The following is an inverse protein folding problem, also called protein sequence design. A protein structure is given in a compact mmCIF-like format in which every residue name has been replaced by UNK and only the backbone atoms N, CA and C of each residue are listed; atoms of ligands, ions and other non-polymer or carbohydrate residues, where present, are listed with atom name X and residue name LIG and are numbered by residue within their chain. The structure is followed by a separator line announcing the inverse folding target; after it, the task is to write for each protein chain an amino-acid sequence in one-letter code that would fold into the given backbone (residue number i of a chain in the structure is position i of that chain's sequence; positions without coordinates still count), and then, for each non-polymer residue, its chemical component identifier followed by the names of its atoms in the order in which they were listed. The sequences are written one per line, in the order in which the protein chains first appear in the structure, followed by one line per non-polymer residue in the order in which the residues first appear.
data_IF_995715407976
#
_entry.id   IF_995715407976
#
_cell.length_a   1.000
_cell.length_b   1.000
_cell.length_c   1.000
_cell.angle_alpha   90.00
_cell.angle_beta   90.00
_cell.angle_gamma   90.00
#
_symmetry.space_group_name_H-M   'P 1'
#
loop_
_entity.id
_entity.type
_entity.pdbx_description
1 polymer ?
#
# COMPACT_ATOMS: atom_id res chain seq x y z
N UNK A 1 -7.28 -22.32 7.82
CA UNK A 1 -7.88 -21.97 6.21
C UNK A 1 -7.07 -21.53 5.31
N UNK A 2 -7.04 -21.31 4.26
CA UNK A 2 -5.95 -20.34 3.56
C UNK A 2 -6.90 -19.42 3.41
N UNK A 3 -6.18 -18.13 3.90
CA UNK A 3 -6.90 -16.70 3.51
C UNK A 3 -7.35 -16.90 1.85
N UNK A 4 -6.85 -17.37 0.77
CA UNK A 4 -7.84 -16.72 -0.30
C UNK A 4 -7.42 -17.88 -1.06
N UNK A 5 -8.43 -18.77 -2.01
CA UNK A 5 -8.92 -19.75 -1.93
C UNK A 5 -8.15 -19.62 -3.77
N UNK A 6 -7.53 -21.20 -4.13
CA UNK A 6 -7.14 -21.31 -5.57
C UNK A 6 -7.89 -20.84 -6.96
N UNK A 7 -8.99 -21.12 -6.64
CA UNK A 7 -10.08 -20.48 -7.23
C UNK A 7 -10.35 -19.01 -7.32
N UNK A 8 -10.56 -18.35 -6.39
CA UNK A 8 -10.48 -16.80 -6.56
C UNK A 8 -8.93 -16.50 -7.12
N UNK A 9 -8.04 -16.86 -7.18
CA UNK A 9 -6.72 -16.16 -7.61
C UNK A 9 -6.97 -16.54 -9.26
N UNK A 10 -7.33 -17.90 -9.48
CA UNK A 10 -7.77 -18.27 -11.43
C UNK A 10 -8.57 -17.07 -11.59
N UNK A 11 -9.85 -17.31 -10.88
CA UNK A 11 -11.14 -16.54 -11.88
C UNK A 11 -9.85 -14.79 -11.47
N UNK A 12 -9.10 -14.48 -10.66
CA UNK A 12 -8.90 -13.02 -10.88
C UNK A 12 -7.51 -12.88 -11.54
N UNK A 13 -7.30 -13.64 -12.57
CA UNK A 13 -5.85 -13.82 -13.56
C UNK A 13 -4.93 -13.93 -12.59
N UNK A 14 -4.78 -13.85 -11.41
CA UNK A 14 -3.57 -13.89 -10.96
C UNK A 14 -1.81 -14.60 -11.08
N UNK A 15 -2.49 -15.90 -11.84
CA UNK A 15 -1.64 -16.79 -12.51
C UNK A 15 -0.66 -16.50 -13.65
N UNK A 16 -1.40 -15.23 -14.24
CA UNK A 16 -0.43 -14.76 -15.57
C UNK A 16 1.02 -13.76 -15.23
N UNK A 17 1.89 -14.05 -15.58
CA UNK A 17 2.88 -13.36 -15.26
C UNK A 17 3.54 -12.45 -17.06
N UNK A 18 4.26 -12.14 -16.75
CA UNK A 18 4.90 -11.33 -18.00
C UNK A 18 4.90 -12.04 -19.37
N UNK A 19 5.82 -11.33 -20.21
CA UNK A 19 5.99 -12.33 -21.83
C UNK A 19 7.40 -12.78 -21.08
N UNK A 20 7.82 -14.01 -21.86
CA UNK A 20 9.02 -14.71 -21.54
C UNK A 20 10.15 -14.19 -21.77
N UNK A 21 10.63 -13.16 -22.47
CA UNK A 21 11.74 -12.05 -22.76
C UNK A 21 11.75 -11.26 -21.91
N UNK A 22 11.09 -10.89 -21.11
CA UNK A 22 10.96 -9.60 -19.88
C UNK A 22 11.16 -10.45 -18.62
N UNK A 23 11.57 -12.01 -18.34
CA UNK A 23 11.09 -11.94 -17.09
C UNK A 23 12.81 -11.65 -16.25
N UNK A 24 12.67 -12.12 -14.77
CA UNK A 24 14.13 -11.77 -14.12
C UNK A 24 14.22 -13.29 -13.79
N UNK A 25 15.41 -13.64 -13.81
CA UNK A 25 15.89 -15.38 -13.52
C UNK A 25 15.53 -15.64 -11.69
N UNK A 26 15.44 -14.54 -10.92
CA UNK A 26 15.40 -14.91 -9.44
C UNK A 26 13.86 -15.24 -9.91
N UNK A 27 12.70 -15.14 -10.33
CA UNK A 27 11.45 -15.45 -10.34
C UNK A 27 11.10 -16.56 -10.59
N UNK A 28 12.58 -18.06 -10.97
CA UNK A 28 11.89 -19.34 -11.55
C UNK A 28 11.59 -19.94 -10.39
N UNK A 29 12.08 -19.50 -9.01
CA UNK A 29 11.25 -20.45 -8.05
C UNK A 29 9.09 -20.41 -8.04
N UNK A 30 9.32 -19.08 -8.67
CA UNK A 30 7.60 -18.99 -8.72
C UNK A 30 6.68 -19.18 -9.86
N UNK A 31 7.49 -19.56 -10.75
CA UNK A 31 6.88 -20.34 -12.24
C UNK A 31 6.62 -21.17 -12.32
N UNK A 32 5.10 -21.84 -12.80
CA UNK A 32 5.05 -23.13 -12.77
C UNK A 32 5.44 -23.99 -14.11
N UNK A 33 5.25 -22.87 -15.24
CA UNK A 33 5.45 -23.26 -16.57
C UNK A 33 5.12 -21.81 -17.52
N UNK A 34 5.56 -21.99 -18.95
CA UNK A 34 5.33 -21.32 -19.90
C UNK A 34 4.37 -21.98 -20.74
N UNK A 35 3.46 -20.61 -21.09
CA UNK A 35 2.77 -21.23 -22.58
C UNK A 35 1.62 -19.49 -22.86
N UNK A 36 2.19 -20.15 -24.22
CA UNK A 36 2.48 -19.03 -25.65
C UNK A 36 3.15 -18.11 -25.25
N UNK A 37 4.19 -18.11 -24.86
CA UNK A 37 5.33 -16.95 -24.88
C UNK A 37 4.98 -16.39 -23.63
N UNK A 38 3.92 -16.50 -22.03
CA UNK A 38 3.91 -15.85 -21.24
C UNK A 38 3.80 -16.92 -20.39
N UNK A 39 5.09 -16.55 -18.97
CA UNK A 39 5.00 -17.13 -17.65
C UNK A 39 3.78 -17.51 -17.15
N UNK A 40 3.61 -18.55 -16.67
CA UNK A 40 2.69 -18.65 -15.47
C UNK A 40 2.84 -19.08 -14.36
N UNK A 41 2.30 -18.22 -12.94
CA UNK A 41 2.86 -18.36 -11.75
C UNK A 41 2.14 -19.21 -11.16
N UNK A 42 2.68 -20.29 -10.22
CA UNK A 42 2.67 -21.10 -9.88
C UNK A 42 1.72 -20.72 -8.05
N UNK A 43 0.04 -20.58 -8.65
CA UNK A 43 -0.61 -20.42 -7.36
C UNK A 43 -0.60 -21.20 -5.77
N UNK A 44 0.31 -22.48 -6.16
CA UNK A 44 0.25 -23.02 -4.91
C UNK A 44 1.21 -21.96 -3.87
N UNK A 45 1.92 -21.65 -4.60
CA UNK A 45 2.95 -21.24 -4.05
C UNK A 45 2.54 -19.55 -3.42
N UNK A 46 1.88 -18.90 -4.67
CA UNK A 46 0.64 -17.77 -4.57
C UNK A 46 0.17 -17.59 -2.86
N UNK A 47 -0.20 -18.83 -2.25
CA UNK A 47 -1.88 -19.03 -1.45
C UNK A 47 -0.72 -19.20 -0.48
N UNK A 48 0.26 -19.76 -0.57
CA UNK A 48 0.81 -19.66 1.13
C UNK A 48 1.88 -18.83 1.29
N UNK A 49 2.15 -17.67 0.44
CA UNK A 49 2.97 -16.38 0.51
C UNK A 49 2.04 -15.50 0.93
N UNK A 50 0.67 -15.24 0.36
CA UNK A 50 -0.35 -14.57 0.58
C UNK A 50 -0.89 -14.63 2.15
N UNK A 51 -0.50 -15.98 2.59
CA UNK A 51 -0.82 -16.06 3.98
C UNK A 51 0.02 -15.97 4.95
N UNK A 52 1.51 -16.04 4.64
CA UNK A 52 2.48 -15.26 4.95
C UNK A 52 2.47 -14.01 5.09
N UNK A 53 1.99 -13.27 4.54
CA UNK A 53 1.59 -11.89 4.42
C UNK A 53 0.39 -11.37 4.62
N UNK A 54 -0.44 -12.18 5.02
CA UNK A 54 -1.44 -11.85 5.40
C UNK A 54 -1.58 -11.83 7.20
N UNK A 55 -0.57 -12.87 7.63
CA UNK A 55 -0.71 -12.63 9.34
C UNK A 55 0.45 -11.78 9.95
N UNK A 56 1.30 -11.72 8.55
CA UNK A 56 1.93 -10.43 9.00
C UNK A 56 1.19 -8.89 9.13
N UNK A 57 0.74 -8.69 8.45
CA UNK A 57 -0.16 -7.62 8.18
C UNK A 57 -1.00 -7.59 9.36
N UNK A 58 -1.86 -8.56 9.78
CA UNK A 58 -2.46 -8.41 10.64
C UNK A 58 -1.91 -8.14 12.19
N UNK A 59 -0.66 -9.03 12.51
CA UNK A 59 0.41 -9.05 13.26
C UNK A 59 0.77 -7.10 13.81
N UNK A 60 1.64 -6.91 12.85
CA UNK A 60 1.90 -5.06 12.23
C UNK A 60 0.71 -4.46 12.99
N UNK A 61 -0.69 -4.49 12.31
CA UNK A 61 -2.03 -4.04 12.79
C UNK A 61 -2.73 -4.47 13.81
N UNK A 62 -2.28 -5.09 14.66
CA UNK A 62 -2.34 -5.40 15.58
C UNK A 62 -1.22 -4.79 17.06
N UNK A 63 -0.17 -4.87 16.66
CA UNK A 63 0.71 -3.70 17.51
C UNK A 63 0.45 -2.25 16.94
N UNK A 64 -0.89 -2.02 16.29
CA UNK A 64 -1.16 -0.40 16.33
C UNK A 64 -0.18 0.41 15.13
N UNK A 65 0.92 -0.13 14.32
CA UNK A 65 1.70 0.19 13.19
C UNK A 65 0.20 0.41 12.54
N UNK A 66 1.16 1.87 11.44
CA UNK A 66 0.28 1.84 10.11
C UNK A 66 0.99 1.35 8.79
N UNK A 67 0.16 1.02 7.76
CA UNK A 67 0.38 0.32 6.61
C UNK A 67 0.42 1.02 5.48
N UNK A 68 1.56 1.69 4.88
CA UNK A 68 1.27 2.13 3.20
C UNK A 68 1.43 1.85 2.13
N UNK A 69 -0.08 2.10 1.68
CA UNK A 69 -0.15 1.01 0.02
C UNK A 69 0.27 2.05 -0.80
N UNK A 70 0.88 1.06 -1.92
CA UNK A 70 1.78 2.36 -3.00
C UNK A 70 1.19 1.01 -4.10
N UNK A 71 0.75 1.87 -4.93
CA UNK A 71 0.33 1.67 -6.33
C UNK A 71 -0.32 2.68 -7.63
N UNK A 72 0.82 2.71 -8.30
CA UNK A 72 1.22 4.19 -9.33
C UNK A 72 0.78 3.47 -10.29
N UNK A 73 0.27 2.28 -10.62
CA UNK A 73 -0.23 1.68 -12.38
C UNK A 73 -1.92 1.97 -11.89
N UNK A 74 -2.22 2.42 -13.54
CA UNK A 74 -3.00 2.63 -13.97
C UNK A 74 -4.60 1.68 -13.05
N UNK A 75 -3.89 0.39 -13.34
CA UNK A 75 -4.65 -1.07 -12.78
C UNK A 75 -4.62 -1.16 -11.89
N UNK A 76 -4.13 -0.65 -10.69
CA UNK A 76 -3.95 -0.60 -9.01
C UNK A 76 -4.42 0.89 -8.56
N UNK A 77 -4.07 1.96 -9.27
CA UNK A 77 -4.67 2.87 -8.65
C UNK A 77 -5.70 3.04 -7.79
N UNK A 78 -6.84 3.11 -8.37
CA UNK A 78 -8.64 3.12 -7.72
C UNK A 78 -8.73 1.85 -6.95
N UNK A 79 -8.00 0.47 -6.85
CA UNK A 79 -7.83 -0.46 -5.86
C UNK A 79 -7.36 -0.07 -4.46
N UNK A 80 -5.93 0.42 -4.94
CA UNK A 80 -5.07 1.12 -3.93
C UNK A 80 -5.90 2.05 -2.77
N UNK A 81 -6.49 2.52 -3.47
CA UNK A 81 -6.58 4.18 -2.27
C UNK A 81 -8.48 3.45 -1.70
N UNK A 82 -8.98 2.94 -2.46
CA UNK A 82 -10.55 2.06 -2.24
C UNK A 82 -10.28 1.23 -0.71
N UNK A 83 -9.02 0.38 -0.67
CA UNK A 83 -8.61 -0.58 -0.22
C UNK A 83 -8.15 0.31 1.39
N UNK A 84 -6.82 1.02 1.15
CA UNK A 84 -6.54 1.75 2.47
C UNK A 84 -7.74 2.45 2.62
N UNK A 85 -8.38 3.28 2.62
CA UNK A 85 -9.40 4.04 2.96
C UNK A 85 -10.55 3.23 3.61
N UNK A 86 -10.53 1.93 3.08
CA UNK A 86 -11.34 0.84 4.15
C UNK A 86 -11.06 0.37 5.43
N UNK A 87 -9.83 0.12 5.26
CA UNK A 87 -9.36 -0.24 6.38
C UNK A 87 -8.75 0.83 7.20
N UNK A 88 -8.59 2.38 6.64
CA UNK A 88 -8.29 3.36 7.42
C UNK A 88 -6.84 2.95 7.29
N UNK A 89 -6.16 2.81 6.30
CA UNK A 89 -4.80 3.41 6.16
C UNK A 89 -4.44 4.26 5.01
N UNK A 90 -2.93 4.08 4.74
CA UNK A 90 -2.23 5.47 4.03
C UNK A 90 -1.86 5.06 2.73
N UNK A 91 -1.83 5.50 1.72
CA UNK A 91 -2.55 5.20 0.37
C UNK A 91 -1.08 6.53 -0.56
N UNK A 92 -0.34 6.08 -1.48
CA UNK A 92 0.03 6.76 -2.76
C UNK A 92 -0.19 5.69 -4.15
N UNK A 93 -0.80 6.53 -4.72
CA UNK A 93 -1.53 5.83 -5.88
C UNK A 93 -1.51 6.88 -7.35
N UNK A 94 -0.87 7.66 -7.39
CA UNK A 94 -0.85 8.68 -8.38
C UNK A 94 0.78 8.29 -8.75
N UNK A 95 1.79 9.34 -8.03
CA UNK A 95 2.96 9.33 -8.23
C UNK A 95 3.83 9.30 -6.73
N UNK A 96 5.13 7.87 -6.78
CA UNK A 96 5.89 8.57 -5.54
C UNK A 96 6.65 9.17 -6.05
N UNK A 97 6.68 10.61 -4.86
CA UNK A 97 7.57 11.82 -4.59
C UNK A 97 8.90 11.24 -3.88
N UNK A 98 10.09 10.90 -4.88
CA UNK A 98 11.28 10.65 -3.78
C UNK A 98 11.58 11.49 -2.54
N UNK A 99 12.06 10.87 -1.64
CA UNK A 99 11.95 11.49 -0.37
C UNK A 99 10.72 11.36 0.65
N UNK A 100 10.04 10.43 -0.02
CA UNK A 100 8.65 10.26 0.83
C UNK A 100 8.65 9.84 2.41
N UNK A 101 9.41 8.62 2.44
CA UNK A 101 9.67 8.06 3.35
C UNK A 101 11.29 8.99 4.13
N UNK A 102 12.30 9.11 3.31
CA UNK A 102 14.32 9.58 3.99
C UNK A 102 13.62 10.86 4.03
N UNK A 103 12.78 11.70 3.01
CA UNK A 103 12.53 13.39 3.56
C UNK A 103 10.96 13.43 4.31
N UNK A 104 10.61 12.70 4.55
CA UNK A 104 9.56 12.51 5.51
C UNK A 104 9.27 13.98 6.04
N UNK A 105 10.28 14.71 6.75
CA UNK A 105 9.93 15.98 7.43
C UNK A 105 9.43 17.32 6.38
N UNK A 106 9.91 17.04 4.84
CA UNK A 106 9.62 17.99 4.22
C UNK A 106 8.59 17.88 3.46
N UNK A 107 7.96 16.01 3.80
CA UNK A 107 6.98 15.90 2.77
C UNK A 107 5.96 16.27 3.92
N UNK A 108 6.10 16.47 5.19
CA UNK A 108 5.43 16.60 6.02
C UNK A 108 4.68 18.61 5.80
N UNK A 109 5.97 19.17 5.17
CA UNK A 109 5.76 20.64 5.18
C UNK A 109 5.00 21.06 3.75
N UNK A 110 4.85 19.99 2.57
CA UNK A 110 4.05 20.07 1.72
C UNK A 110 2.01 19.80 2.05
N UNK A 111 2.26 18.41 2.74
CA UNK A 111 1.34 18.44 3.29
C UNK A 111 0.16 19.47 4.58
N UNK A 112 1.22 20.10 5.28
CA UNK A 112 1.08 21.18 5.93
C UNK A 112 0.67 23.12 4.63
N UNK A 113 1.31 22.76 3.85
CA UNK A 113 1.06 23.80 2.59
C UNK A 113 -0.63 23.28 2.33
N UNK A 114 -0.88 22.07 1.66
CA UNK A 114 -1.90 21.16 1.33
C UNK A 114 -3.64 21.92 2.44
N UNK A 115 -3.18 21.87 3.42
CA UNK A 115 -3.91 22.08 4.43
C UNK A 115 -4.10 23.09 4.86
N UNK A 116 -2.80 24.27 4.58
CA UNK A 116 -3.01 26.03 4.51
C UNK A 116 -3.90 26.54 3.82
N UNK A 117 -3.73 25.21 2.02
CA UNK A 117 -4.49 26.52 1.17
C UNK A 117 -6.28 26.19 1.33
N UNK A 118 -6.61 24.62 1.91
CA UNK A 118 -7.74 24.56 1.67
C UNK A 118 -8.06 25.25 3.36
N UNK A 119 -7.98 25.39 4.08
CA UNK A 119 -8.15 26.91 5.20
C UNK A 119 -8.42 27.86 4.36
N UNK A 120 -7.52 28.38 3.95
CA UNK A 120 -7.86 29.62 3.23
C UNK A 120 -8.80 29.69 2.19
N UNK A 121 -9.24 28.78 1.55
CA UNK A 121 -10.57 28.58 0.61
C UNK A 121 -11.71 29.00 1.56
N UNK A 122 -11.90 27.98 2.72
CA UNK A 122 -13.10 27.81 4.14
C UNK A 122 -13.30 29.05 4.84
N UNK A 123 -12.07 29.62 4.79
CA UNK A 123 -12.05 31.27 5.22
C UNK A 123 -12.53 31.87 4.52
N UNK A 124 -12.61 32.20 3.46
CA UNK A 124 -13.22 32.92 2.31
C UNK A 124 -12.32 33.96 1.81
N UNK A 125 -11.04 33.70 2.32
CA UNK A 125 -9.63 34.62 1.94
C UNK A 125 -9.36 34.11 0.42
N UNK A 126 -10.09 33.82 -0.74
CA UNK A 126 -10.17 33.45 -2.14
C UNK A 126 -11.01 35.09 -2.36
N UNK A 127 -11.53 35.24 -1.98
CA UNK A 127 -12.51 36.69 -2.63
C UNK A 127 -12.31 37.63 -2.68
N UNK A 128 -11.19 37.51 -1.46
CA UNK A 128 -10.28 38.80 -1.63
C UNK A 128 -8.96 38.99 -2.06
N UNK A 129 -8.31 37.71 -2.60
CA UNK A 129 -7.66 37.75 -3.87
C UNK A 129 -7.71 38.02 -5.06
N UNK A 130 -6.76 38.15 -6.28
CA UNK A 130 -6.72 38.45 -7.58
C UNK A 130 -6.95 37.16 -8.18
N UNK A 131 -7.66 37.10 -9.41
CA UNK A 131 -8.32 35.85 -9.95
C UNK A 131 -7.08 35.10 -9.92
N UNK A 132 -6.10 35.46 -10.74
CA UNK A 132 -4.77 34.39 -11.30
C UNK A 132 -3.99 33.98 -9.88
N UNK A 133 -4.18 34.83 -8.48
CA UNK A 133 -3.81 34.30 -7.81
C UNK A 133 -4.34 33.23 -7.03
N UNK A 134 -6.11 32.98 -6.87
CA UNK A 134 -6.54 31.83 -6.97
C UNK A 134 -6.80 30.83 -7.85
N UNK A 135 -6.72 31.30 -8.89
CA UNK A 135 -6.46 29.69 -9.93
C UNK A 135 -4.97 29.24 -9.58
N UNK A 136 -3.47 30.15 -9.44
CA UNK A 136 -2.77 29.12 -8.86
C UNK A 136 -2.52 28.27 -7.96
N UNK A 137 -3.66 28.63 -6.98
CA UNK A 137 -3.21 28.28 -5.79
C UNK A 137 -4.72 26.92 -5.79
N UNK A 138 -5.31 26.92 -6.20
CA UNK A 138 -6.43 26.23 -6.88
C UNK A 138 -5.58 24.95 -7.73
N UNK A 139 -4.65 25.45 -8.61
CA UNK A 139 -3.72 24.41 -9.49
C UNK A 139 -3.04 24.21 -8.43
N UNK A 140 -2.04 24.40 -7.47
CA UNK A 140 -1.14 24.22 -6.32
C UNK A 140 -1.72 22.95 -5.32
N UNK A 141 -2.97 23.61 -5.08
CA UNK A 141 -3.68 22.21 -4.38
C UNK A 141 -4.39 20.91 -4.89
N UNK A 142 -4.87 20.81 -6.03
CA UNK A 142 -5.11 20.31 -7.24
C UNK A 142 -3.74 18.89 -7.20
N UNK A 143 -2.45 19.40 -7.31
CA UNK A 143 -1.03 18.85 -7.57
C UNK A 143 -0.53 18.60 -6.10
N UNK A 144 -1.16 18.97 -5.15
CA UNK A 144 -0.94 18.37 -3.57
C UNK A 144 -1.63 17.46 -3.58
N UNK A 145 -2.94 17.33 -3.57
CA UNK A 145 -4.18 16.54 -3.58
C UNK A 145 -3.57 15.09 -3.94
N UNK A 146 -3.60 15.56 -5.35
CA UNK A 146 -2.75 14.71 -5.93
C UNK A 146 -2.36 13.63 -5.75
N UNK A 147 -1.35 13.48 -5.38
CA UNK A 147 -0.39 13.17 -4.74
C UNK A 147 0.37 12.81 -3.14
N UNK A 148 -0.52 13.79 -2.29
CA UNK A 148 -0.33 13.59 -0.73
C UNK A 148 -1.18 13.21 -0.26
N UNK A 149 -2.41 13.46 -0.74
CA UNK A 149 -3.98 13.46 -0.09
C UNK A 149 -4.00 12.09 0.39
N UNK A 150 -3.48 11.00 0.17
CA UNK A 150 -3.96 9.59 0.83
C UNK A 150 -2.89 9.51 1.96
N UNK A 151 -1.62 10.15 1.98
CA UNK A 151 -0.83 10.45 3.24
C UNK A 151 -1.31 11.91 4.40
N UNK A 152 -1.94 12.55 4.14
CA UNK A 152 -2.51 13.46 4.28
C UNK A 152 -2.30 13.51 6.29
N UNK A 153 -2.88 12.59 6.83
CA UNK A 153 -3.11 12.06 7.97
C UNK A 153 -1.86 10.61 8.68
N UNK A 154 -0.90 10.70 7.65
CA UNK A 154 0.37 10.10 8.33
C UNK A 154 1.29 11.20 9.21
N UNK A 155 1.32 10.68 10.58
CA UNK A 155 1.92 11.62 11.56
C UNK A 155 3.15 10.97 11.68
N UNK A 156 4.02 9.86 11.59
CA UNK A 156 5.00 8.88 11.62
C UNK A 156 5.39 8.35 10.12
N UNK A 157 6.55 7.79 10.37
CA UNK A 157 6.48 6.91 8.95
C UNK A 157 5.55 5.82 9.44
N UNK A 158 5.17 4.80 8.18
CA UNK A 158 4.24 3.66 8.25
C UNK A 158 5.49 2.50 8.91
N UNK A 159 4.86 1.57 10.00
CA UNK A 159 5.24 -0.13 10.22
C UNK A 159 5.89 -0.58 9.02
N UNK A 160 5.13 -1.01 7.78
CA UNK A 160 5.21 -1.31 6.56
C UNK A 160 4.68 -0.78 5.28
N UNK A 161 5.30 -1.14 4.38
CA UNK A 161 4.34 -0.70 2.80
C UNK A 161 4.10 -1.98 2.15
N UNK A 162 3.02 -2.15 1.48
CA UNK A 162 2.29 -2.95 0.03
C UNK A 162 2.68 -2.03 -1.00
N UNK A 163 3.39 -2.93 -1.99
CA UNK A 163 3.61 -2.45 -2.62
C UNK A 163 2.79 -3.26 -4.07
N UNK A 164 2.70 -2.34 -4.76
CA UNK A 164 2.37 -3.14 -6.40
C UNK A 164 2.72 -2.85 -7.52
N UNK A 165 4.10 -3.80 -8.09
CA UNK A 165 5.07 -3.64 -8.98
C UNK A 165 6.31 -3.08 -8.47
N UNK A 166 6.97 -3.96 -7.63
CA UNK A 166 7.98 -3.19 -6.74
C UNK A 166 9.23 -2.67 -7.74
N UNK A 167 8.99 -2.75 -9.52
CA UNK A 167 9.89 -2.76 -10.74
C UNK A 167 9.60 -1.48 -10.94
N UNK A 168 8.40 -0.86 -11.00
CA UNK A 168 7.89 0.40 -11.34
C UNK A 168 8.21 1.33 -10.19
N UNK A 169 8.05 0.71 -8.56
CA UNK A 169 8.08 1.54 -7.49
C UNK A 169 9.47 1.72 -6.78
N UNK A 170 10.10 0.97 -7.89
CA UNK A 170 11.80 0.92 -7.12
C UNK A 170 12.11 2.23 -6.24
N UNK A 171 11.87 3.20 -6.41
CA UNK A 171 12.18 4.24 -5.21
C UNK A 171 11.50 4.30 -3.87
N UNK A 172 10.61 3.74 -3.46
CA UNK A 172 9.68 3.52 -2.63
C UNK A 172 9.77 2.38 -1.99
N UNK A 173 10.62 1.37 -2.62
CA UNK A 173 11.07 0.30 -2.02
C UNK A 173 12.35 0.41 -1.80
N UNK A 174 13.74 1.08 -2.44
CA UNK A 174 14.59 1.69 -2.29
C UNK A 174 14.62 2.70 -1.00
N UNK A 175 13.97 3.31 -0.19
CA UNK A 175 13.81 4.19 0.58
C UNK A 175 13.36 3.04 1.87
N UNK A 176 12.14 2.63 1.74
CA UNK A 176 11.74 1.79 2.60
C UNK A 176 12.74 0.83 3.22
N UNK A 177 13.84 0.41 1.88
CA UNK A 177 15.11 -0.65 3.08
C UNK A 177 16.07 -0.11 3.55
N UNK A 178 16.50 1.38 3.16
CA UNK A 178 17.06 2.19 3.63
C UNK A 178 16.46 2.80 5.22
N UNK A 179 15.73 2.71 5.81
CA UNK A 179 14.82 2.53 6.43
C UNK A 179 14.97 1.39 7.70
N UNK A 180 14.54 0.83 7.08
CA UNK A 180 14.68 -0.80 7.50
C UNK A 180 12.92 -1.40 8.04
N UNK A 181 12.01 -0.59 7.00
CA UNK A 181 10.35 -0.78 6.76
C UNK A 181 10.55 -2.16 5.97
N UNK A 182 9.79 -3.00 6.54
CA UNK A 182 9.34 -4.14 6.18
C UNK A 182 8.46 -3.81 4.68
N UNK A 183 8.78 -4.55 3.58
CA UNK A 183 8.15 -4.44 2.36
C UNK A 183 6.84 -5.74 1.96
N UNK A 184 5.90 -5.61 1.90
CA UNK A 184 4.66 -6.65 1.39
C UNK A 184 4.23 -6.07 -0.38
N UNK A 185 4.89 -6.74 -1.10
CA UNK A 185 4.63 -6.78 -2.53
C UNK A 185 4.22 -7.70 -3.39
N UNK A 186 3.57 -7.46 -4.59
CA UNK A 186 2.83 -8.23 -5.25
C UNK A 186 3.84 -8.10 -6.18
N UNK A 187 4.19 -9.64 -6.73
CA UNK A 187 6.13 -9.28 -7.31
C UNK A 187 5.52 -10.11 -8.62
N UNK A 188 5.58 -9.70 -9.65
CA UNK A 188 4.94 -10.29 -10.98
C UNK A 188 6.27 -10.89 -11.46
N UNK A 189 6.60 -11.98 -12.68
CA UNK A 189 7.93 -12.35 -13.33
C UNK A 189 8.79 -12.22 -13.77
N UNK A 190 8.77 -10.44 -13.73
CA UNK A 190 9.53 -9.28 -14.42
C UNK A 190 10.51 -8.87 -13.01
N UNK A 191 9.94 -9.17 -12.11
CA UNK A 191 10.40 -8.18 -10.80
C UNK A 191 11.25 -8.97 -10.26
N UNK A 192 12.57 -8.12 -9.47
CA UNK A 192 13.01 -8.99 -8.13
C UNK A 192 13.03 -9.33 -7.01
N UNK A 193 12.65 -10.23 -6.44
CA UNK A 193 12.10 -10.77 -5.31
C UNK A 193 12.96 -10.85 -4.26
N UNK A 194 14.30 -10.29 -4.15
CA UNK A 194 14.89 -10.61 -3.48
C UNK A 194 14.83 -8.77 -2.86
N UNK A 195 14.41 -7.93 -3.16
CA UNK A 195 14.39 -6.80 -2.17
C UNK A 195 13.21 -6.70 -1.97
N UNK A 196 12.27 -7.99 -1.33
CA UNK A 196 10.97 -7.89 -0.66
C UNK A 196 10.72 -8.64 0.12
N UNK A 197 10.28 -7.98 1.44
CA UNK A 197 10.58 -9.29 2.77
C UNK A 197 9.37 -10.22 2.64
N UNK A 198 8.06 -9.64 2.24
CA UNK A 198 6.82 -10.89 1.92
C UNK A 198 6.17 -10.55 0.59
N UNK A 199 6.88 -11.82 -0.18
CA UNK A 199 6.71 -11.77 -1.69
C UNK A 199 5.22 -12.35 -2.07
N UNK A 200 4.25 -11.99 -2.67
CA UNK A 200 3.17 -12.42 -3.06
C UNK A 200 3.48 -12.55 -4.51
N UNK A 201 3.62 -13.83 -4.63
CA UNK A 201 3.99 -14.38 -6.67
C UNK A 201 2.42 -13.81 -7.37
N UNK A 202 2.05 -12.98 -7.97
CA UNK A 202 0.99 -12.53 -9.20
C UNK A 202 1.11 -11.40 -9.94
N UNK A 203 -0.41 -11.62 -10.48
CA UNK A 203 -0.17 -10.49 -11.78
C UNK A 203 -0.72 -9.08 -11.47
N UNK A 204 0.60 -8.20 -11.63
CA UNK A 204 0.56 -6.42 -11.46
C UNK A 204 -0.33 -6.22 -11.95
N UNK A 205 -1.08 -6.60 -13.68
CA UNK A 205 -1.38 -6.01 -14.62
C UNK A 205 -3.23 -5.92 -14.94
N UNK A 206 -3.12 -7.04 -13.92
CA UNK A 206 -4.65 -7.25 -13.87
C UNK A 206 -5.69 -6.84 -12.62
N UNK A 207 -6.33 -6.11 -13.51
CA UNK A 207 -7.28 -4.75 -12.64
C UNK A 207 -7.75 -5.88 -10.91
N UNK A 208 -8.45 -6.83 -11.53
CA UNK A 208 -8.87 -8.21 -10.39
C UNK A 208 -7.80 -9.00 -9.48
N UNK A 209 -6.63 -8.80 -9.71
CA UNK A 209 -5.66 -9.57 -9.47
C UNK A 209 -5.32 -8.67 -7.89
N UNK A 210 -4.74 -7.63 -8.60
CA UNK A 210 -4.75 -6.47 -7.53
C UNK A 210 -5.72 -6.16 -6.77
N UNK A 211 -6.96 -5.79 -6.97
CA UNK A 211 -8.05 -5.69 -5.85
C UNK A 211 -7.98 -6.96 -5.00
N UNK A 212 -8.08 -7.93 -5.85
CA UNK A 212 -8.36 -9.21 -4.63
C UNK A 212 -7.16 -9.16 -3.56
N UNK A 213 -5.98 -9.41 -4.05
CA UNK A 213 -4.97 -9.14 -3.05
C UNK A 213 -5.06 -7.91 -1.86
N UNK A 214 -5.00 -6.73 -2.53
CA UNK A 214 -5.15 -5.68 -1.64
C UNK A 214 -6.21 -5.85 -0.66
N UNK A 215 -7.50 -6.20 -1.24
CA UNK A 215 -8.42 -6.37 -0.53
C UNK A 215 -8.49 -7.36 0.39
N UNK A 216 -7.63 -8.45 0.62
CA UNK A 216 -7.45 -9.42 1.23
C UNK A 216 -6.10 -8.96 2.58
N UNK A 217 -5.30 -8.29 2.28
CA UNK A 217 -4.35 -6.91 2.77
C UNK A 217 -4.79 -6.45 3.72
N UNK A 218 -6.53 -5.34 3.57
CA UNK A 218 -6.88 -4.54 3.81
C UNK A 218 -7.97 -5.69 4.93
N UNK A 219 -8.26 -6.64 4.66
CA UNK A 219 -9.23 -7.78 5.95
C UNK A 219 -8.17 -7.86 6.97
N UNK A 220 -6.42 -8.22 6.67
CA UNK A 220 -5.77 -8.58 7.19
C UNK A 220 -6.06 -7.05 8.29
N UNK A 221 -5.42 -5.98 8.03
CA UNK A 221 -5.91 -4.82 8.65
C UNK A 221 -6.72 -4.79 10.11
N UNK A 222 -7.94 -5.01 9.08
CA UNK A 222 -9.28 -4.64 9.90
C UNK A 222 -9.26 -5.76 10.93
N UNK A 223 -9.16 -7.29 10.62
CA UNK A 223 -9.08 -8.49 11.86
C UNK A 223 -8.27 -7.96 13.12
N UNK A 224 -6.91 -7.34 12.47
CA UNK A 224 -5.84 -6.86 13.74
C UNK A 224 -6.37 -5.57 14.78
N UNK A 225 -7.08 -4.94 13.72
CA UNK A 225 -7.37 -3.48 14.86
C UNK A 225 -8.75 -3.90 15.86
N UNK A 226 -9.42 -5.01 15.12
CA UNK A 226 -10.56 -5.61 16.04
C UNK A 226 -9.89 -6.73 17.44
N UNK A 227 -8.74 -6.90 16.97
CA UNK A 227 -7.83 -8.08 17.97
C UNK A 227 -7.53 -6.87 18.71
N UNK A 228 -7.01 -5.93 18.64
CA UNK A 228 -6.30 -4.47 19.50
C UNK A 228 -7.34 -4.21 20.64
N UNK A 229 -8.84 -3.62 20.01
CA UNK A 229 -10.06 -3.47 20.71
C UNK A 229 -10.39 -4.38 21.95
N UNK A 230 -10.21 -5.55 21.79
CA UNK A 230 -10.77 -6.86 22.06
C UNK A 230 -9.38 -6.77 23.61
N UNK A 231 -8.10 -6.76 23.21
CA UNK A 231 -7.42 -6.55 24.25
C UNK A 231 -7.17 -5.29 25.63
N UNK A 232 -7.61 -4.24 24.69
CA UNK A 232 -7.83 -2.99 25.47
C UNK A 232 -9.05 -2.74 26.95
N UNK A 233 -9.79 -3.93 26.14
CA UNK A 233 -11.32 -3.93 27.18
C UNK A 233 -11.21 -5.23 27.92
N UNK A 234 -10.15 -5.63 28.24
CA UNK A 234 -9.98 -6.72 29.32
C UNK A 234 -8.74 -6.72 30.45
N UNK A 235 -8.27 -5.27 30.20
CA UNK A 235 -7.66 -4.63 31.54
C UNK A 235 -8.32 -4.46 32.68
N UNK A 236 -8.06 -5.32 34.21
CA UNK A 236 -9.25 -5.16 35.22
C UNK A 236 -8.56 -4.07 35.56
N UNK A 237 -9.24 -3.22 35.70
CA UNK A 237 -9.62 -2.17 36.72
C UNK A 237 -9.08 -2.64 38.03
N UNK A 238 -7.82 -2.21 38.68
CA UNK A 238 -7.19 -2.27 39.92
C UNK A 238 -7.83 -1.54 40.96
N UNK A 239 -8.41 -1.84 42.06
CA UNK A 239 -8.82 -1.38 42.44
C UNK A 239 -8.39 -0.25 43.42
N UNK A 240 -8.13 1.04 43.43
CA UNK A 240 -7.90 2.12 44.43
C UNK A 240 -9.30 1.53 45.56
N UNK A 241 -9.13 1.21 46.14
CA UNK A 241 -9.51 1.32 47.88
C UNK A 241 -8.79 1.24 49.06
N UNK A 242 -8.61 2.10 49.67
CA UNK A 242 -8.30 2.05 50.92
C UNK A 242 -6.96 2.44 51.23
N UNK A 243 -6.67 3.34 51.91
CA UNK A 243 -6.65 4.63 52.97
C UNK A 243 -6.14 6.25 53.12
#
# INVERSE_FOLDING_TARGET
MAVISMKQLLEAGVHFGHQTRRWNPKMAQYIFTERNGIYIIDLQKTVRKADEAYNFVRDLAMSGKSILFVGTKKQAQESIAAEAQRCNMFYVNNRWLGGMLTNFRTIRTRVDRLNQIDRMEQQGQFDVLPKKEVIRLQHEREKLEANLGGIREMKKLPGALFVVDPRKEHIAVSEARALGIPIVAIVDTNCDPDEIDYVIPGNDDAIRAVKLIAGKLADAVLEGKQGEQSDAGDAPAEEAAEE
#
